data_IF_730223290254
#
_entry.id   IF_730223290254
#
_cell.length_a   1.000
_cell.length_b   1.000
_cell.length_c   1.000
_cell.angle_alpha   90.00
_cell.angle_beta   90.00
_cell.angle_gamma   90.00
#
_symmetry.space_group_name_H-M   'P 1'
#
loop_
_entity.id
_entity.type
_entity.pdbx_description
1 polymer ?
#
# COMPACT_ATOMS: atom_id res chain seq x y z
N UNK A 1 -24.28 2.19 10.15
CA UNK A 1 -23.50 2.45 9.89
C UNK A 1 -22.52 2.11 10.44
N UNK A 2 -21.05 1.89 10.63
CA UNK A 2 -19.97 2.08 11.23
C UNK A 2 -19.61 3.19 11.91
N UNK A 3 -19.44 3.25 13.15
CA UNK A 3 -18.59 4.39 14.12
C UNK A 3 -17.33 3.97 14.22
N UNK A 4 -16.15 5.07 14.40
CA UNK A 4 -15.07 4.22 14.69
C UNK A 4 -14.39 5.58 15.34
N UNK A 5 -13.63 5.56 16.51
CA UNK A 5 -13.19 6.59 17.33
C UNK A 5 -11.56 7.14 16.60
N UNK A 6 -11.46 7.97 16.27
CA UNK A 6 -10.12 8.50 15.96
C UNK A 6 -9.52 9.23 16.73
N UNK A 7 -8.20 8.71 16.82
CA UNK A 7 -6.75 9.50 17.68
C UNK A 7 -6.31 10.74 16.82
N UNK A 8 -5.71 11.72 17.49
CA UNK A 8 -5.38 12.39 16.51
C UNK A 8 -4.13 11.84 15.81
N UNK A 9 -3.12 11.01 16.72
CA UNK A 9 -1.92 10.49 16.15
C UNK A 9 -2.55 9.39 14.70
N UNK A 10 -3.76 8.75 15.15
CA UNK A 10 -4.44 8.41 13.89
C UNK A 10 -4.16 8.77 12.77
N UNK A 11 -5.03 9.83 13.32
CA UNK A 11 -5.50 11.15 11.62
C UNK A 11 -4.15 11.76 11.05
N UNK A 12 -2.91 12.19 12.33
CA UNK A 12 -1.75 12.28 10.97
C UNK A 12 -0.92 11.08 10.38
N UNK A 13 -0.89 9.82 11.24
CA UNK A 13 -0.93 8.99 10.34
C UNK A 13 -1.71 7.90 9.25
N UNK A 14 -2.70 8.42 9.10
CA UNK A 14 -3.42 8.08 8.31
C UNK A 14 -3.26 9.37 7.04
N UNK A 15 -2.59 10.00 7.34
CA UNK A 15 -2.64 11.45 6.15
C UNK A 15 -1.34 11.47 5.65
N UNK A 16 -0.71 10.56 6.35
CA UNK A 16 1.06 10.62 5.93
C UNK A 16 1.18 9.47 4.91
N UNK A 17 0.22 8.11 5.67
CA UNK A 17 0.32 6.63 4.79
C UNK A 17 -0.37 7.12 3.15
N UNK A 18 -1.31 7.89 3.23
CA UNK A 18 -2.19 8.00 1.97
C UNK A 18 -1.45 8.71 0.68
N UNK A 19 0.02 8.92 0.93
CA UNK A 19 0.97 9.74 -0.42
C UNK A 19 1.87 8.68 -0.21
N UNK A 20 2.42 8.29 1.32
CA UNK A 20 3.72 7.87 1.05
C UNK A 20 4.09 6.29 1.24
N UNK A 21 2.62 5.51 1.31
CA UNK A 21 3.23 4.24 1.38
C UNK A 21 3.24 3.46 0.01
N UNK A 22 4.26 2.71 -0.50
CA UNK A 22 4.54 2.07 -1.61
C UNK A 22 3.28 1.31 -2.44
N UNK A 23 2.80 0.64 -2.07
CA UNK A 23 1.43 0.33 -2.83
C UNK A 23 0.01 1.07 -2.77
N UNK A 24 -0.72 1.07 -4.16
CA UNK A 24 -1.61 2.19 -4.24
C UNK A 24 -2.63 1.57 -3.43
N UNK A 25 -3.16 0.97 -3.31
CA UNK A 25 -4.29 0.15 -2.80
C UNK A 25 -4.27 0.08 -1.72
N UNK A 26 -2.99 0.45 -0.63
CA UNK A 26 -2.90 0.40 0.69
C UNK A 26 -3.37 1.67 1.03
N UNK A 27 -2.46 2.82 0.22
CA UNK A 27 -2.60 4.39 0.05
C UNK A 27 -4.57 4.53 0.02
N UNK A 28 -5.18 3.51 -0.85
CA UNK A 28 -6.43 4.22 -0.97
C UNK A 28 -7.56 4.09 0.56
N UNK A 29 -7.16 2.46 1.15
CA UNK A 29 -7.29 2.30 2.49
C UNK A 29 -7.10 3.74 3.27
N UNK A 30 -5.89 4.00 3.50
CA UNK A 30 -5.44 4.85 4.13
C UNK A 30 -6.63 6.18 3.69
N UNK A 31 -6.95 6.62 2.68
CA UNK A 31 -7.41 7.83 2.53
C UNK A 31 -9.03 7.63 2.79
N UNK A 32 -9.17 6.49 2.22
CA UNK A 32 -10.66 6.41 3.18
C UNK A 32 -11.27 5.96 4.77
N UNK A 33 -9.65 5.56 4.90
CA UNK A 33 -10.45 5.92 6.63
C UNK A 33 -9.63 7.38 7.31
N UNK A 34 -9.11 8.24 6.29
CA UNK A 34 -9.02 9.82 7.01
C UNK A 34 -10.19 10.46 6.28
N UNK A 35 -11.13 10.22 4.93
CA UNK A 35 -12.49 10.98 5.07
C UNK A 35 -13.27 10.48 5.77
N UNK A 36 -13.11 9.04 6.54
CA UNK A 36 -13.78 8.70 7.66
C UNK A 36 -13.39 9.21 8.91
N UNK A 37 -12.63 9.40 9.30
CA UNK A 37 -12.40 10.41 10.10
C UNK A 37 -12.28 11.58 10.03
N UNK A 38 -12.64 12.66 8.99
CA UNK A 38 -13.04 13.52 8.46
C UNK A 38 -14.65 13.95 9.17
N UNK A 39 -15.62 12.90 9.58
CA UNK A 39 -16.70 12.87 9.43
C UNK A 39 -17.59 12.74 8.22
N UNK A 40 -17.29 12.64 7.13
CA UNK A 40 -17.87 12.79 5.90
C UNK A 40 -18.12 11.40 5.66
N UNK A 41 -19.56 11.65 5.15
CA UNK A 41 -20.89 10.63 5.20
C UNK A 41 -20.19 9.59 3.95
N UNK A 42 -20.67 8.10 4.24
CA UNK A 42 -20.55 7.18 3.57
C UNK A 42 -20.25 7.03 1.84
N UNK A 43 -21.34 7.95 1.40
CA UNK A 43 -21.78 8.05 0.20
C UNK A 43 -20.72 8.90 -0.19
N UNK A 44 -20.13 10.29 0.28
CA UNK A 44 -19.72 10.86 -0.36
C UNK A 44 -17.86 10.53 -0.87
N UNK A 45 -17.55 9.19 0.83
CA UNK A 45 -16.42 8.69 0.92
C UNK A 45 -16.46 7.84 -0.55
N UNK A 46 -17.56 6.80 -0.76
CA UNK A 46 -17.87 6.35 -1.65
C UNK A 46 -17.17 7.21 -3.47
N UNK A 47 -17.70 7.94 -3.28
CA UNK A 47 -18.22 9.18 -4.43
C UNK A 47 -16.54 9.57 -4.85
N UNK A 48 -15.97 10.19 -3.77
CA UNK A 48 -14.21 10.54 -4.14
C UNK A 48 -13.18 9.59 -4.08
N UNK A 49 -13.63 8.22 -3.71
CA UNK A 49 -12.30 7.17 -3.47
C UNK A 49 -12.78 6.22 -4.70
N UNK A 50 -13.88 6.73 -5.55
CA UNK A 50 -14.42 5.47 -6.74
C UNK A 50 -14.45 4.24 -5.78
N UNK A 51 -14.93 3.97 -4.73
CA UNK A 51 -15.34 2.83 -4.31
C UNK A 51 -16.49 1.94 -4.33
N UNK A 52 -17.02 0.63 -4.25
CA UNK A 52 -18.62 0.37 -4.01
C UNK A 52 -18.38 0.36 -2.56
N UNK A 53 -20.09 0.09 -2.11
CA UNK A 53 -20.43 0.11 -0.91
C UNK A 53 -19.98 -1.53 0.02
N UNK A 54 -19.74 -2.40 -0.60
CA UNK A 54 -19.15 -3.21 0.13
C UNK A 54 -17.34 -3.51 -0.02
N UNK A 55 -17.09 -3.25 -0.40
CA UNK A 55 -15.29 -1.86 -0.37
C UNK A 55 -15.30 -1.14 0.91
N UNK A 56 -15.84 -0.35 0.69
CA UNK A 56 -16.42 0.78 2.25
C UNK A 56 -16.28 0.34 3.29
N UNK A 57 -17.03 -0.97 3.64
CA UNK A 57 -17.45 -1.75 4.74
C UNK A 57 -16.13 -2.66 5.15
N UNK A 58 -15.76 -3.53 4.27
CA UNK A 58 -14.54 -3.85 4.55
C UNK A 58 -13.61 -3.06 4.58
N UNK A 59 -12.70 -2.32 4.46
CA UNK A 59 -12.05 -1.45 5.15
C UNK A 59 -12.07 -0.56 6.32
N UNK A 60 -13.62 -0.38 6.66
CA UNK A 60 -13.81 -0.41 7.94
C UNK A 60 -13.74 -1.23 8.89
N UNK A 61 -13.69 -2.50 8.92
CA UNK A 61 -13.84 -3.66 8.96
C UNK A 61 -12.52 -4.37 9.73
N UNK A 62 -11.67 -4.35 8.12
CA UNK A 62 -10.38 -4.53 8.65
C UNK A 62 -9.38 -3.54 10.00
N UNK A 63 -10.01 -2.24 9.68
CA UNK A 63 -9.33 -1.29 10.48
C UNK A 63 -9.88 -1.46 11.85
N UNK A 64 -11.28 -1.84 12.47
CA UNK A 64 -11.62 -2.45 13.86
C UNK A 64 -10.96 -3.93 14.18
N UNK A 65 -10.05 -4.50 13.42
CA UNK A 65 -9.74 -5.47 13.53
C UNK A 65 -8.13 -5.66 13.96
N UNK A 66 -8.21 -4.37 13.30
CA UNK A 66 -6.09 -4.48 14.01
C UNK A 66 -5.73 -3.35 13.29
N UNK A 67 -6.45 -2.04 13.52
CA UNK A 67 -6.14 -0.75 13.68
C UNK A 67 -5.26 -0.85 11.63
N UNK A 68 -4.27 0.40 11.79
CA UNK A 68 -4.07 0.51 10.66
C UNK A 68 -2.50 -0.43 9.90
N UNK A 69 -2.26 -1.14 10.99
CA UNK A 69 -1.13 -2.40 10.68
C UNK A 69 -2.10 -3.40 10.16
N UNK A 70 -3.36 -3.66 10.32
CA UNK A 70 -4.25 -4.78 9.30
C UNK A 70 -4.63 -3.97 7.84
N UNK A 71 -4.92 -2.57 8.16
CA UNK A 71 -4.83 -2.17 6.53
C UNK A 71 -3.77 -2.13 5.64
N UNK A 72 -2.26 -2.23 5.99
CA UNK A 72 -1.00 -2.65 5.46
C UNK A 72 -0.86 -3.68 4.73
N UNK A 73 -1.25 -4.97 5.34
CA UNK A 73 -1.89 -6.37 4.55
C UNK A 73 -2.73 -6.42 3.90
N UNK A 74 -1.78 -6.87 2.49
CA UNK A 74 -2.66 -7.42 1.30
C UNK A 74 -2.78 -8.57 1.31
N UNK A 75 -3.77 -9.51 1.67
CA UNK A 75 -4.13 -10.96 1.55
C UNK A 75 -4.18 -11.61 0.13
N UNK A 76 -3.10 -11.26 -0.88
CA UNK A 76 -3.19 -11.87 -2.48
C UNK A 76 -2.97 -13.26 -1.97
N UNK A 77 -3.50 -13.79 -2.37
CA UNK A 77 -3.60 -15.30 -2.37
C UNK A 77 -3.63 -15.63 -4.03
N UNK A 78 -2.66 -15.69 -4.74
CA UNK A 78 -1.57 -15.79 -5.82
C UNK A 78 -2.79 -17.51 -6.28
N UNK A 79 -2.90 -17.63 -7.94
CA UNK A 79 -2.74 -18.92 -7.54
C UNK A 79 -1.34 -19.60 -8.42
N UNK A 80 -1.16 -20.86 -8.02
CA UNK A 80 -0.44 -21.60 -7.87
C UNK A 80 0.48 -21.67 -9.43
N UNK A 81 1.29 -21.39 -10.33
CA UNK A 81 1.45 -21.60 -11.53
C UNK A 81 3.00 -22.38 -12.02
N UNK A 82 3.21 -23.26 -13.01
CA UNK A 82 4.09 -24.27 -13.63
C UNK A 82 5.58 -23.33 -13.18
N UNK A 83 5.58 -21.78 -13.09
CA UNK A 83 6.72 -20.69 -13.24
C UNK A 83 6.93 -21.32 -11.78
N UNK A 84 6.15 -21.63 -10.29
CA UNK A 84 6.72 -21.84 -9.14
C UNK A 84 7.31 -23.16 -9.09
N UNK A 85 7.56 -23.93 -9.63
CA UNK A 85 8.51 -24.92 -9.68
C UNK A 85 10.00 -24.60 -10.03
N UNK A 86 9.95 -23.44 -10.67
CA UNK A 86 11.21 -22.56 -11.29
C UNK A 86 11.71 -21.33 -10.48
N UNK A 87 11.19 -21.10 -9.08
CA UNK A 87 11.38 -20.14 -8.44
C UNK A 87 13.12 -20.18 -7.96
N UNK A 88 13.39 -20.96 -7.82
CA UNK A 88 14.94 -21.11 -7.42
C UNK A 88 16.18 -21.07 -8.46
N UNK A 89 15.31 -21.51 -9.76
CA UNK A 89 16.06 -21.32 -10.86
C UNK A 89 16.40 -19.94 -11.80
N UNK A 90 15.08 -19.21 -11.30
CA UNK A 90 14.91 -17.86 -11.37
C UNK A 90 16.10 -16.75 -10.58
N UNK A 91 15.64 -17.19 -9.08
CA UNK A 91 16.56 -16.47 -8.00
C UNK A 91 18.14 -16.68 -8.53
N UNK A 92 18.29 -17.59 -9.01
CA UNK A 92 20.11 -18.34 -8.69
C UNK A 92 20.18 -17.18 -9.84
N UNK A 93 19.67 -17.54 -11.11
CA UNK A 93 19.92 -16.18 -12.38
C UNK A 93 20.04 -15.17 -12.04
N UNK A 94 19.17 -14.12 -11.43
CA UNK A 94 19.26 -12.94 -11.08
C UNK A 94 20.16 -12.94 -10.10
N UNK A 95 20.49 -13.96 -8.77
CA UNK A 95 21.52 -13.14 -8.02
C UNK A 95 22.97 -13.81 -8.34
N UNK A 96 23.32 -14.53 -9.58
CA UNK A 96 24.60 -14.96 -9.88
C UNK A 96 25.30 -14.09 -11.49
N UNK A 97 24.33 -13.61 -11.93
CA UNK A 97 24.21 -13.28 -13.52
C UNK A 97 24.22 -11.63 -13.53
N UNK A 98 23.08 -10.98 -12.58
CA UNK A 98 23.54 -9.56 -12.90
C UNK A 98 24.71 -8.60 -12.13
N UNK A 99 25.75 -8.97 -13.23
CA UNK A 99 26.59 -7.55 -13.00
C UNK A 99 25.57 -6.49 -13.98
N UNK A 100 25.69 -5.44 -13.03
CA UNK A 100 25.29 -4.01 -13.18
C UNK A 100 24.36 -4.13 -14.63
N UNK A 101 23.45 -4.56 -15.50
CA UNK A 101 23.20 -3.99 -16.50
C UNK A 101 23.47 -2.35 -16.55
N UNK A 102 24.06 -1.41 -17.10
CA UNK A 102 24.37 -0.23 -16.66
C UNK A 102 23.78 0.94 -16.28
N UNK A 103 23.88 1.29 -15.46
CA UNK A 103 23.23 2.95 -14.97
C UNK A 103 23.11 3.68 -16.28
N UNK A 104 23.62 3.54 -17.42
CA UNK A 104 23.50 3.96 -18.75
C UNK A 104 22.24 4.19 -19.12
N UNK A 105 21.31 3.91 -18.64
CA UNK A 105 19.92 3.53 -18.98
C UNK A 105 19.13 4.03 -17.09
N UNK A 106 20.42 4.98 -16.23
CA UNK A 106 19.15 5.37 -15.17
C UNK A 106 20.51 6.43 -14.25
N UNK A 107 21.07 7.33 -15.41
CA UNK A 107 21.94 8.02 -15.79
C UNK A 107 21.42 9.33 -14.38
N UNK A 108 21.28 8.95 -13.14
CA UNK A 108 21.21 9.94 -11.90
C UNK A 108 21.48 9.57 -10.73
N UNK A 109 21.38 7.90 -10.26
CA UNK A 109 21.44 7.65 -8.85
C UNK A 109 22.99 7.42 -8.72
N UNK A 110 23.69 8.34 -7.80
CA UNK A 110 24.75 8.08 -7.49
C UNK A 110 26.03 8.80 -7.81
N UNK A 111 26.25 10.27 -8.27
CA UNK A 111 27.03 11.43 -8.49
C UNK A 111 27.20 12.32 -7.17
N UNK A 112 26.37 11.67 -6.54
CA UNK A 112 26.24 12.25 -5.34
C UNK A 112 26.91 11.94 -3.64
N UNK A 113 27.69 10.41 -4.41
CA UNK A 113 29.00 10.33 -2.85
C UNK A 113 29.85 11.03 -3.26
N UNK A 114 30.27 12.24 -4.18
CA UNK A 114 31.10 13.10 -4.16
C UNK A 114 30.50 14.36 -3.10
N UNK A 115 31.02 14.81 -1.64
CA UNK A 115 30.74 15.72 -0.63
C UNK A 115 30.38 15.42 0.15
N UNK A 116 30.86 14.67 1.15
CA UNK A 116 31.11 14.59 2.50
C UNK A 116 31.91 13.64 2.93
#
# INVERSE_FOLDING_TARGET
>A
MIRIEFTEQMVRELNYERYHHPHPKVQQKMEVLYLKSQKLAHQNIRRLCNISKTTLTVYLKQYLAGGIERLKRLDYQGQPSDLNQHIASVETYFSSDLAPVSTRGCQKAQSLKERA
#
